data_IF_798934044856
#
_entry.id   IF_798934044856
#
_cell.length_a   1.000
_cell.length_b   1.000
_cell.length_c   1.000
_cell.angle_alpha   90.00
_cell.angle_beta   90.00
_cell.angle_gamma   90.00
#
_symmetry.space_group_name_H-M   'P 1'
#
loop_
_entity.id
_entity.type
_entity.pdbx_description
1 polymer ?
#
# COMPACT_ATOMS: atom_id res chain seq x y z
N UNK A 1 5.79 18.97 43.36
CA UNK A 1 6.55 18.00 42.49
C UNK A 1 5.80 17.18 42.16
N UNK A 2 5.80 17.65 41.11
CA UNK A 2 4.22 17.17 40.18
C UNK A 2 4.58 15.62 39.75
N UNK A 3 3.86 14.68 39.48
CA UNK A 3 4.18 13.22 39.59
C UNK A 3 4.39 12.80 37.97
N UNK A 4 5.91 12.27 37.80
CA UNK A 4 6.46 11.67 36.76
C UNK A 4 5.55 10.54 36.34
N UNK A 5 4.86 11.14 35.34
CA UNK A 5 3.25 10.34 34.60
C UNK A 5 4.46 8.94 33.03
N UNK A 6 4.33 7.76 33.93
CA UNK A 6 4.98 7.07 33.30
C UNK A 6 4.51 6.74 31.98
N UNK A 7 5.30 6.92 31.28
CA UNK A 7 5.64 6.77 29.82
C UNK A 7 4.95 5.52 29.08
N UNK A 8 3.45 5.22 29.27
CA UNK A 8 2.77 3.78 28.51
C UNK A 8 3.12 3.38 26.98
N UNK A 9 4.55 3.94 26.99
CA UNK A 9 4.91 2.79 25.75
C UNK A 9 6.08 2.17 26.10
N UNK A 10 5.62 0.95 26.44
CA UNK A 10 6.92 -0.12 26.86
C UNK A 10 6.98 -1.01 24.93
N UNK A 11 8.06 -0.95 24.71
CA UNK A 11 8.49 -1.48 23.17
C UNK A 11 8.71 -3.52 23.22
N UNK A 12 6.63 -3.94 23.35
CA UNK A 12 7.12 -5.19 23.69
C UNK A 12 7.46 -5.08 22.52
N UNK A 13 8.65 -6.44 22.29
CA UNK A 13 8.86 -6.78 20.54
C UNK A 13 7.47 -8.59 20.33
N UNK A 14 6.63 -7.51 19.74
CA UNK A 14 5.21 -8.25 19.40
C UNK A 14 6.20 -8.96 18.40
N UNK A 15 6.39 -9.86 18.20
CA UNK A 15 6.87 -11.30 17.46
C UNK A 15 5.90 -11.96 16.54
N UNK A 16 5.60 -10.70 15.59
CA UNK A 16 4.75 -10.16 14.94
C UNK A 16 5.67 -9.45 13.34
N UNK A 17 5.51 -10.70 12.33
CA UNK A 17 5.71 -10.82 11.33
C UNK A 17 4.38 -11.17 10.81
N UNK A 18 3.64 -11.55 11.21
CA UNK A 18 2.42 -12.49 11.12
C UNK A 18 1.19 -11.50 11.45
N UNK A 19 1.36 -11.26 12.86
CA UNK A 19 0.13 -10.15 13.54
C UNK A 19 0.01 -8.71 11.92
N UNK A 20 1.16 -8.35 11.89
CA UNK A 20 1.32 -6.80 11.19
C UNK A 20 0.70 -7.44 9.79
N UNK A 21 0.55 -8.66 9.31
CA UNK A 21 -0.41 -8.42 8.12
C UNK A 21 -1.57 -7.99 8.48
N UNK A 22 -1.99 -8.58 9.44
CA UNK A 22 -4.61 -8.68 9.95
C UNK A 22 -4.25 -6.95 10.00
N UNK A 23 -3.13 -5.81 10.28
CA UNK A 23 -3.54 -4.68 10.41
C UNK A 23 -3.32 -3.95 9.21
N UNK A 24 -2.37 -4.11 8.36
CA UNK A 24 -1.89 -3.57 7.09
C UNK A 24 -3.48 -3.94 6.05
N UNK A 25 -3.80 -4.65 6.18
CA UNK A 25 -5.01 -4.85 5.23
C UNK A 25 -6.04 -4.20 4.94
N UNK A 26 -5.88 -2.88 6.01
CA UNK A 26 -7.00 -1.95 5.39
C UNK A 26 -6.30 -0.40 5.02
N UNK A 27 -4.62 -0.31 5.41
CA UNK A 27 -4.35 0.93 5.51
C UNK A 27 -3.47 0.88 3.50
N UNK A 28 -3.41 0.15 2.72
CA UNK A 28 -2.58 -0.16 1.57
C UNK A 28 -3.79 -0.89 0.44
N UNK A 29 -4.39 0.03 -0.64
CA UNK A 29 -5.04 -0.45 -1.45
C UNK A 29 -4.58 -1.77 -2.60
N UNK A 30 -5.22 -2.81 -2.21
CA UNK A 30 -5.12 -3.97 -2.59
C UNK A 30 -5.35 -4.02 -4.17
N UNK A 31 -6.40 -3.18 -4.93
CA UNK A 31 -7.02 -3.07 -5.95
C UNK A 31 -6.10 -1.03 -6.65
N UNK A 32 -5.96 -1.60 -7.87
CA UNK A 32 -6.27 0.03 -8.34
C UNK A 32 -7.44 0.99 -8.22
N UNK A 33 -8.45 0.62 -8.38
CA UNK A 33 -9.89 0.62 -7.85
C UNK A 33 -10.28 1.37 -6.78
N UNK A 34 -9.55 0.56 -5.44
CA UNK A 34 -9.21 0.87 -4.04
C UNK A 34 -8.15 2.14 -3.68
N UNK A 35 -7.20 2.61 -5.12
CA UNK A 35 -6.07 4.20 -4.95
C UNK A 35 -6.87 4.90 -4.84
N UNK A 36 -7.06 5.65 -3.96
CA UNK A 36 -7.53 6.98 -3.41
C UNK A 36 -6.65 8.72 -3.83
N UNK A 37 -7.23 9.19 -5.39
CA UNK A 37 -6.42 10.11 -6.07
C UNK A 37 -5.31 9.85 -7.28
N UNK A 38 -5.34 10.81 -7.87
CA UNK A 38 -3.87 10.26 -9.19
C UNK A 38 -5.07 9.79 -10.10
N UNK A 39 -6.59 9.99 -10.22
CA UNK A 39 -7.04 8.98 -11.52
C UNK A 39 -6.41 9.00 -12.83
N UNK A 40 -6.06 10.05 -13.11
CA UNK A 40 -5.54 10.21 -14.39
C UNK A 40 -4.41 9.13 -14.28
N UNK A 41 -3.13 8.85 -13.52
CA UNK A 41 -2.36 8.00 -13.83
C UNK A 41 -2.80 6.15 -13.51
N UNK A 42 -3.94 6.38 -12.77
CA UNK A 42 -4.39 5.16 -12.24
C UNK A 42 -5.37 4.55 -13.86
N UNK A 43 -6.05 5.20 -14.39
CA UNK A 43 -6.73 5.35 -15.74
C UNK A 43 -5.87 4.75 -16.60
N UNK A 44 -4.92 5.47 -16.59
CA UNK A 44 -3.89 5.18 -17.63
C UNK A 44 -2.68 3.89 -17.56
N UNK A 45 -2.39 3.14 -16.55
CA UNK A 45 -2.28 2.26 -16.30
C UNK A 45 -3.03 1.12 -16.43
N UNK A 46 -4.38 1.29 -15.86
CA UNK A 46 -5.58 0.28 -16.51
C UNK A 46 -5.40 -0.02 -17.96
N UNK A 47 -5.56 0.90 -18.47
CA UNK A 47 -4.86 0.84 -20.11
C UNK A 47 -4.06 0.26 -20.83
N UNK A 48 -2.92 0.51 -19.85
CA UNK A 48 -1.59 -0.38 -20.20
C UNK A 48 -1.83 -2.22 -20.10
N UNK A 49 -2.42 -2.06 -18.75
CA UNK A 49 -2.40 -3.35 -17.92
C UNK A 49 -3.23 -4.48 -18.89
N UNK A 50 -4.50 -3.44 -19.37
CA UNK A 50 -5.13 -4.36 -20.41
C UNK A 50 -4.65 -4.75 -21.74
N UNK A 51 -4.13 -3.68 -22.09
CA UNK A 51 -3.79 -3.65 -23.18
C UNK A 51 -2.45 -5.23 -23.15
N UNK A 52 -1.68 -5.39 -22.31
CA UNK A 52 -0.25 -6.25 -22.01
C UNK A 52 -1.23 -7.57 -22.15
N UNK A 53 -2.03 -7.56 -21.22
CA UNK A 53 -3.04 -8.58 -20.71
C UNK A 53 -3.65 -9.32 -22.19
N UNK A 54 -4.43 -8.42 -22.94
CA UNK A 54 -4.53 -8.73 -23.69
C UNK A 54 -3.90 -9.43 -25.30
N UNK A 55 -2.36 -9.30 -24.97
CA UNK A 55 -1.38 -9.78 -25.68
C UNK A 55 -0.98 -10.71 -25.17
N UNK A 56 -1.33 -11.12 -24.13
CA UNK A 56 -0.85 -12.32 -23.35
C UNK A 56 0.79 -12.24 -23.00
N UNK A 57 0.86 -10.71 -22.96
CA UNK A 57 2.48 -10.34 -22.49
C UNK A 57 2.88 -9.79 -21.56
N UNK A 58 4.28 -9.43 -21.12
CA UNK A 58 4.40 -8.70 -20.09
C UNK A 58 3.97 -7.75 -20.21
N UNK A 59 3.84 -6.51 -19.08
CA UNK A 59 3.60 -5.13 -19.11
C UNK A 59 5.20 -4.32 -19.48
N UNK A 60 5.09 -3.66 -20.38
CA UNK A 60 6.28 -2.54 -20.16
C UNK A 60 6.98 -1.84 -19.38
N UNK A 61 8.18 -1.46 -18.99
CA UNK A 61 8.49 -0.68 -18.25
C UNK A 61 8.06 0.65 -17.98
N UNK A 62 7.14 0.62 -16.64
CA UNK A 62 6.48 2.38 -16.81
C UNK A 62 7.74 3.01 -15.61
N UNK A 63 7.72 4.43 -16.03
CA UNK A 63 8.46 5.24 -15.06
C UNK A 63 7.53 5.96 -14.30
N UNK A 64 6.83 5.93 -13.42
CA UNK A 64 6.33 6.86 -12.70
C UNK A 64 7.42 7.70 -11.98
N UNK A 65 6.82 9.18 -11.91
CA UNK A 65 7.77 10.41 -11.55
C UNK A 65 6.66 11.79 -11.38
N UNK A 66 6.87 12.32 -9.81
CA UNK A 66 5.98 13.24 -9.19
C UNK A 66 6.23 13.96 -8.32
#
# INVERSE_FOLDING_TARGET
MSEDKERIVSAQKLSTDEANSAVAVNLRPSTLDEFVGQDKVCQNLKVFIQSAKSRGEVLDHVLLYG
#
